data_IF_477449194071
#
_entry.id   IF_477449194071
#
_cell.length_a   1.000
_cell.length_b   1.000
_cell.length_c   1.000
_cell.angle_alpha   90.00
_cell.angle_beta   90.00
_cell.angle_gamma   90.00
#
_symmetry.space_group_name_H-M   'P 1'
#
loop_
_entity.id
_entity.type
_entity.pdbx_description
1 polymer ?
#
# COMPACT_ATOMS: atom_id res chain seq x y z
N UNK A 1 24.91 -35.61 -23.64
CA UNK A 1 24.26 -34.42 -23.67
C UNK A 1 23.07 -34.89 -22.92
N UNK A 2 22.94 -34.74 -21.46
CA UNK A 2 21.97 -34.49 -20.43
C UNK A 2 21.41 -33.08 -20.30
N UNK A 3 20.00 -33.00 -21.18
CA UNK A 3 19.31 -31.60 -21.11
C UNK A 3 18.93 -31.25 -19.93
N UNK A 4 19.01 -30.11 -19.83
CA UNK A 4 18.57 -29.77 -17.89
C UNK A 4 17.24 -29.20 -18.43
N UNK A 5 16.30 -29.94 -17.51
CA UNK A 5 15.05 -29.61 -17.84
C UNK A 5 14.78 -28.04 -17.13
N UNK A 6 14.05 -27.22 -18.66
CA UNK A 6 13.78 -25.73 -17.88
C UNK A 6 12.36 -25.95 -17.12
N UNK A 7 12.79 -25.17 -16.13
CA UNK A 7 11.08 -25.51 -14.77
C UNK A 7 10.48 -24.62 -15.82
N UNK A 8 9.06 -24.96 -15.84
CA UNK A 8 7.94 -24.32 -16.51
C UNK A 8 7.70 -23.04 -16.12
N UNK A 9 7.31 -22.35 -16.18
CA UNK A 9 6.79 -20.41 -15.62
C UNK A 9 5.33 -20.66 -14.62
N UNK A 10 4.68 -21.81 -14.55
CA UNK A 10 3.59 -22.22 -14.23
C UNK A 10 3.76 -22.65 -12.61
N UNK A 11 5.00 -22.67 -12.22
CA UNK A 11 5.37 -23.31 -10.46
C UNK A 11 5.26 -21.96 -9.73
N UNK A 12 5.38 -20.71 -10.42
CA UNK A 12 5.62 -19.42 -9.26
C UNK A 12 3.91 -18.84 -9.22
N UNK A 13 3.07 -19.07 -10.04
CA UNK A 13 1.62 -18.71 -9.75
C UNK A 13 1.03 -19.41 -8.76
N UNK A 14 1.55 -20.79 -8.81
CA UNK A 14 1.30 -21.57 -7.50
C UNK A 14 1.73 -21.33 -6.19
N UNK A 15 2.47 -20.33 -6.07
CA UNK A 15 3.02 -19.76 -4.61
C UNK A 15 2.51 -18.65 -4.28
N UNK A 16 2.43 -17.89 -5.24
CA UNK A 16 1.68 -16.67 -5.40
C UNK A 16 0.17 -17.32 -4.60
N UNK A 17 -0.46 -18.22 -4.79
CA UNK A 17 -1.58 -18.32 -4.26
C UNK A 17 -1.62 -19.14 -3.07
N UNK A 18 -0.64 -20.04 -2.32
CA UNK A 18 -0.43 -19.94 -1.45
C UNK A 18 -0.42 -18.94 -0.36
N UNK A 19 0.57 -17.93 -0.71
CA UNK A 19 0.92 -16.60 0.68
C UNK A 19 -0.62 -15.90 0.75
N UNK A 20 -1.64 -16.11 0.25
CA UNK A 20 -3.12 -15.57 0.41
C UNK A 20 -3.90 -15.85 1.33
N UNK A 21 -2.94 -17.50 1.61
CA UNK A 21 -4.28 -17.94 2.65
C UNK A 21 -4.06 -17.29 4.27
N UNK A 22 -5.19 -17.11 4.55
CA UNK A 22 -5.92 -16.08 6.29
C UNK A 22 -5.60 -17.12 7.20
N UNK A 23 -4.17 -17.26 7.09
CA UNK A 23 -3.88 -18.14 8.50
C UNK A 23 -3.90 -17.13 9.38
N UNK A 24 -3.75 -18.00 10.76
CA UNK A 24 -3.54 -16.89 12.23
C UNK A 24 -2.44 -16.12 12.86
N UNK A 25 -0.83 -16.59 11.70
CA UNK A 25 -0.05 -16.35 12.23
C UNK A 25 0.54 -15.73 10.89
N UNK A 26 -0.13 -15.41 10.14
CA UNK A 26 0.18 -14.23 9.02
C UNK A 26 0.05 -12.81 9.51
N UNK A 27 1.62 -12.18 8.97
CA UNK A 27 1.57 -10.88 9.38
C UNK A 27 0.59 -9.99 9.00
N UNK A 28 -0.06 -8.87 10.23
CA UNK A 28 -1.23 -8.23 9.75
C UNK A 28 -0.31 -7.13 9.48
N UNK A 29 -1.33 -7.01 8.21
CA UNK A 29 -1.24 -5.67 7.46
C UNK A 29 -1.18 -4.47 7.58
N UNK A 30 -1.10 -3.53 7.31
CA UNK A 30 -1.27 -2.35 7.65
C UNK A 30 -2.42 -1.53 7.68
N UNK A 31 -3.32 -2.14 6.93
CA UNK A 31 -4.74 -1.90 7.55
C UNK A 31 -5.39 -2.73 8.60
N UNK A 32 -4.56 -4.07 8.92
CA UNK A 32 -5.49 -4.84 10.06
C UNK A 32 -4.86 -3.78 11.46
N UNK A 33 -3.81 -3.10 11.43
CA UNK A 33 -3.59 -2.35 12.40
C UNK A 33 -3.99 -1.61 13.02
N UNK A 34 -4.14 -1.11 14.53
CA UNK A 34 -4.64 -0.53 15.30
C UNK A 34 -4.68 1.26 14.77
N UNK A 35 -3.74 1.85 14.00
CA UNK A 35 -3.57 2.83 12.95
C UNK A 35 -5.19 3.21 12.34
N UNK A 36 -5.77 1.59 11.41
CA UNK A 36 -7.02 2.56 10.64
C UNK A 36 -7.91 2.90 11.91
N UNK A 37 -8.10 1.71 12.78
CA UNK A 37 -9.37 1.81 13.66
C UNK A 37 -9.09 3.71 14.12
N UNK A 38 -7.93 4.32 14.31
CA UNK A 38 -7.78 5.49 14.98
C UNK A 38 -8.23 6.63 13.22
N UNK A 39 -8.11 5.96 12.30
CA UNK A 39 -8.57 6.87 10.95
C UNK A 39 -9.27 6.82 10.63
N UNK A 40 -10.20 5.61 11.33
CA UNK A 40 -11.97 5.88 11.05
C UNK A 40 -12.55 6.90 12.15
N UNK A 41 -12.41 6.95 13.37
CA UNK A 41 -12.84 7.23 14.00
C UNK A 41 -12.76 9.04 13.81
N UNK A 42 -11.49 9.38 13.73
CA UNK A 42 -10.98 11.03 12.93
C UNK A 42 -12.11 11.05 11.94
N UNK A 43 -12.16 10.32 11.26
CA UNK A 43 -13.09 10.69 9.74
C UNK A 43 -14.62 10.88 10.82
N UNK A 44 -14.99 10.21 11.30
CA UNK A 44 -16.44 10.32 12.16
C UNK A 44 -16.16 11.51 13.12
N UNK A 45 -15.94 11.98 13.90
CA UNK A 45 -15.88 12.95 14.35
C UNK A 45 -15.51 14.27 13.65
N UNK A 46 -15.10 14.54 12.62
CA UNK A 46 -14.84 15.38 11.73
C UNK A 46 -15.57 15.92 11.04
N UNK A 47 -16.79 14.60 10.54
CA UNK A 47 -17.80 14.81 10.04
C UNK A 47 -19.11 15.60 11.11
N UNK A 48 -18.88 14.92 12.20
CA UNK A 48 -19.50 15.93 13.36
C UNK A 48 -19.11 17.17 13.67
N UNK A 49 -17.87 17.44 13.15
CA UNK A 49 -17.74 19.10 13.39
C UNK A 49 -17.86 19.72 11.52
N UNK A 50 -18.64 19.18 11.02
CA UNK A 50 -19.08 20.23 9.73
C UNK A 50 -18.01 20.56 8.64
N UNK A 51 -16.44 19.40 9.02
CA UNK A 51 -15.63 19.93 7.97
C UNK A 51 -15.80 19.42 6.25
N UNK A 52 -15.30 20.18 5.83
CA UNK A 52 -15.91 19.67 4.40
C UNK A 52 -15.28 18.17 3.68
N UNK A 53 -16.20 17.35 3.42
CA UNK A 53 -16.00 16.07 3.08
C UNK A 53 -15.67 16.13 1.86
N UNK A 54 -14.82 15.35 1.12
CA UNK A 54 -14.65 14.48 -0.27
C UNK A 54 -14.78 13.21 -0.49
N UNK A 55 -15.26 13.17 -1.72
CA UNK A 55 -15.32 11.41 -1.99
C UNK A 55 -14.88 11.29 -3.06
N UNK A 56 -14.49 9.71 -2.88
CA UNK A 56 -13.51 9.47 -3.36
C UNK A 56 -13.52 8.02 -3.86
N UNK A 57 -13.10 7.24 -5.05
CA UNK A 57 -13.33 5.70 -5.14
C UNK A 57 -11.85 5.02 -4.85
N UNK A 58 -11.89 4.12 -4.08
CA UNK A 58 -10.52 3.34 -4.27
C UNK A 58 -10.87 1.58 -4.18
N UNK A 59 -9.93 1.13 -4.79
CA UNK A 59 -10.48 -0.50 -5.53
C UNK A 59 -12.37 -0.34 -5.70
N UNK A 60 -12.70 0.42 -6.73
CA UNK A 60 -13.96 0.37 -6.79
C UNK A 60 -15.10 0.54 -5.63
N UNK A 61 -15.01 1.11 -4.50
CA UNK A 61 -15.21 1.58 -3.05
C UNK A 61 -15.16 2.70 -2.90
N UNK A 62 -16.84 3.41 -2.67
CA UNK A 62 -17.01 4.57 -2.94
C UNK A 62 -16.27 5.16 -1.14
N UNK A 63 -15.56 6.53 -1.00
CA UNK A 63 -15.45 6.44 0.58
C UNK A 63 -15.36 8.08 0.61
N UNK A 64 -16.13 8.51 1.53
CA UNK A 64 -15.94 9.77 1.50
C UNK A 64 -14.91 10.23 3.28
N UNK A 65 -14.17 11.51 3.02
CA UNK A 65 -13.36 11.26 3.91
C UNK A 65 -13.11 12.70 3.87
N UNK A 66 -12.63 13.43 5.27
CA UNK A 66 -12.43 15.09 5.25
C UNK A 66 -11.63 15.79 4.47
N UNK A 67 -11.96 16.67 3.92
CA UNK A 67 -10.96 17.40 2.64
C UNK A 67 -9.44 17.57 4.03
N UNK A 68 -8.70 17.13 2.97
CA UNK A 68 -6.92 17.33 4.04
C UNK A 68 -6.38 16.11 3.99
N UNK A 69 -7.21 15.03 4.40
CA UNK A 69 -7.02 13.52 4.56
C UNK A 69 -6.00 13.31 3.28
N UNK A 70 -4.97 12.58 4.00
CA UNK A 70 -4.57 11.93 2.49
C UNK A 70 -4.76 10.77 1.72
N UNK A 71 -4.62 10.12 0.90
CA UNK A 71 -5.05 9.67 0.24
C UNK A 71 -4.84 7.48 0.68
N UNK A 72 -3.77 7.49 1.18
CA UNK A 72 -2.76 6.79 1.86
C UNK A 72 -4.22 6.24 3.03
N UNK A 73 -4.40 7.17 3.81
CA UNK A 73 -5.79 7.14 5.00
C UNK A 73 -6.83 6.67 4.40
N UNK A 74 -7.27 7.66 3.04
CA UNK A 74 -8.53 7.61 2.58
C UNK A 74 -8.40 5.52 1.82
N UNK A 75 -7.43 5.44 1.43
CA UNK A 75 -7.42 3.92 1.03
C UNK A 75 -7.33 3.10 2.23
N UNK A 76 -7.03 3.09 3.60
CA UNK A 76 -6.99 2.22 5.03
C UNK A 76 -8.53 2.78 5.30
N UNK A 77 -9.61 3.39 5.17
CA UNK A 77 -10.38 3.75 5.20
C UNK A 77 -11.46 2.82 4.33
N UNK A 78 -10.92 2.91 3.24
CA UNK A 78 -11.62 1.68 2.02
C UNK A 78 -11.61 0.06 2.82
N UNK A 79 -10.37 -0.45 3.51
CA UNK A 79 -10.15 -1.45 4.10
C UNK A 79 -9.14 -1.43 2.33
N UNK A 80 -8.58 -1.20 1.96
CA UNK A 80 -7.76 -1.39 1.10
C UNK A 80 -6.25 -1.61 1.52
N UNK A 81 -5.43 -2.22 1.45
CA UNK A 81 -4.19 -2.06 2.18
C UNK A 81 -3.10 -1.51 1.00
N UNK A 82 -1.86 -0.59 1.58
CA UNK A 82 -1.01 -0.02 0.87
C UNK A 82 0.18 -0.01 1.60
N UNK A 83 0.88 -1.05 1.16
CA UNK A 83 2.25 -0.75 1.42
C UNK A 83 3.59 0.04 1.67
N UNK A 84 3.94 0.61 2.91
CA UNK A 84 4.36 1.75 3.27
C UNK A 84 5.62 1.41 4.51
N UNK A 85 6.43 2.07 4.59
CA UNK A 85 7.83 2.38 5.52
C UNK A 85 7.99 3.42 6.39
N UNK A 86 7.91 4.70 5.60
CA UNK A 86 7.85 5.79 6.49
C UNK A 86 7.14 6.54 6.55
N UNK A 87 5.71 6.45 6.27
CA UNK A 87 4.40 6.78 6.55
C UNK A 87 4.33 6.75 8.47
N UNK A 88 3.67 7.37 8.59
CA UNK A 88 2.94 7.08 10.33
C UNK A 88 2.06 8.50 10.26
N UNK A 89 0.83 8.11 11.11
CA UNK A 89 -0.59 8.55 10.82
C UNK A 89 -0.31 10.16 12.21
N UNK A 90 0.57 10.28 12.96
CA UNK A 90 0.98 11.20 14.08
C UNK A 90 2.68 12.15 13.47
N UNK A 91 2.59 11.86 12.37
CA UNK A 91 4.08 12.86 11.84
C UNK A 91 3.56 13.20 10.28
N UNK A 92 4.32 14.31 10.05
CA UNK A 92 4.23 14.78 8.80
C UNK A 92 4.89 13.77 7.28
N UNK A 93 4.00 13.61 6.34
CA UNK A 93 4.42 12.80 5.65
C UNK A 93 5.83 13.25 4.63
N UNK A 94 6.94 12.37 4.61
CA UNK A 94 7.68 12.42 4.43
C UNK A 94 7.91 12.20 2.81
N UNK A 95 7.13 11.38 2.36
CA UNK A 95 7.57 10.14 0.86
C UNK A 95 8.71 10.34 0.41
N UNK A 96 9.63 9.58 1.73
CA UNK A 96 10.83 9.14 1.62
C UNK A 96 11.10 7.46 0.99
N UNK A 97 10.32 6.50 1.27
CA UNK A 97 10.61 5.43 0.92
C UNK A 97 9.96 5.18 -0.42
N UNK A 98 8.65 5.69 -0.93
CA UNK A 98 8.22 5.66 -1.65
C UNK A 98 7.42 4.17 -2.33
N UNK A 99 6.89 3.26 -1.31
CA UNK A 99 6.72 1.70 -1.03
C UNK A 99 5.13 1.91 -1.15
N UNK A 100 4.27 2.93 -0.93
CA UNK A 100 3.13 3.41 -0.67
C UNK A 100 2.69 3.72 -1.95
N UNK A 101 3.25 3.33 -3.18
CA UNK A 101 2.59 3.69 -4.50
C UNK A 101 0.85 3.40 -5.06
N UNK A 102 0.40 4.23 -5.22
CA UNK A 102 -0.82 3.66 -6.13
C UNK A 102 -0.97 4.03 -7.16
N UNK A 103 -2.17 3.32 -8.33
CA UNK A 103 -2.44 4.24 -9.34
C UNK A 103 -3.65 5.57 -9.01
N UNK A 104 -3.22 6.75 -9.38
CA UNK A 104 -4.63 7.68 -8.87
C UNK A 104 -4.94 8.30 -10.28
N UNK A 105 -6.36 8.69 -10.36
CA UNK A 105 -6.63 8.62 -11.63
C UNK A 105 -7.68 9.95 -11.40
N UNK A 106 -7.02 11.50 -11.92
CA UNK A 106 -7.29 12.46 -11.39
C UNK A 106 -8.22 13.38 -12.81
N UNK A 107 -8.97 13.98 -12.95
CA UNK A 107 -9.11 14.70 -13.44
C UNK A 107 -8.89 16.37 -13.69
N UNK A 108 -7.54 16.71 -14.61
CA UNK A 108 -6.72 17.58 -14.85
C UNK A 108 -7.08 18.25 -16.55
N UNK A 109 -7.84 19.56 -16.54
CA UNK A 109 -7.43 20.43 -17.51
C UNK A 109 -8.92 19.36 -18.25
N UNK A 110 -9.67 18.89 -17.96
CA UNK A 110 -10.89 18.17 -18.80
C UNK A 110 -10.49 16.80 -19.42
N UNK A 111 -9.43 16.36 -19.12
CA UNK A 111 -8.87 14.95 -18.87
C UNK A 111 -8.53 14.52 -17.98
N UNK A 112 -9.07 12.95 -17.80
CA UNK A 112 -8.64 11.79 -17.11
C UNK A 112 -7.49 11.55 -16.89
N UNK A 113 -6.48 11.38 -16.50
CA UNK A 113 -5.05 10.95 -16.51
C UNK A 113 -4.85 10.02 -15.12
N UNK A 114 -4.60 8.69 -15.50
CA UNK A 114 -3.73 7.63 -14.51
C UNK A 114 -2.17 8.00 -14.45
N UNK A 115 -1.70 8.44 -12.61
CA UNK A 115 -0.45 8.72 -12.46
C UNK A 115 -0.17 7.35 -11.40
N UNK A 116 1.42 7.18 -11.74
CA UNK A 116 1.56 6.19 -10.27
C UNK A 116 2.02 7.41 -8.82
N UNK A 117 1.42 7.63 -7.66
CA UNK A 117 2.02 8.39 -6.99
C UNK A 117 2.07 7.71 -5.74
N UNK A 118 3.01 8.45 -4.96
CA UNK A 118 3.09 8.05 -3.12
C UNK A 118 1.93 8.47 -2.62
N UNK A 119 0.68 7.55 -2.38
CA UNK A 119 -0.48 7.76 -1.38
C UNK A 119 -0.19 8.98 -0.46
N UNK A 120 0.86 8.55 0.79
CA UNK A 120 1.12 9.39 1.70
C UNK A 120 1.29 10.83 1.37
N UNK A 121 1.46 11.49 0.03
CA UNK A 121 1.71 12.21 0.06
C UNK A 121 0.42 12.90 -1.03
N UNK A 122 -0.22 12.68 -1.35
CA UNK A 122 -0.98 13.10 -2.08
C UNK A 122 -2.45 13.69 -1.43
N UNK A 123 -2.97 14.70 -1.17
CA UNK A 123 -4.06 14.77 -0.38
C UNK A 123 -5.52 14.18 -1.05
N UNK A 124 -6.23 13.79 -1.10
CA UNK A 124 -7.81 13.50 -1.48
C UNK A 124 -8.73 14.42 -2.26
N UNK A 125 -8.90 14.50 -2.97
CA UNK A 125 -9.74 15.29 -3.64
C UNK A 125 -11.11 14.82 -4.55
N UNK A 126 -11.95 15.30 -4.53
CA UNK A 126 -13.45 14.81 -5.12
C UNK A 126 -13.02 14.30 -6.13
N UNK A 127 -13.77 13.27 -7.00
CA UNK A 127 -13.99 12.30 -8.14
C UNK A 127 -12.75 11.70 -8.27
N UNK A 128 -11.34 11.93 -7.25
CA UNK A 128 -10.16 11.02 -7.29
C UNK A 128 -10.32 9.47 -7.80
N UNK A 129 -10.16 8.65 -8.66
CA UNK A 129 -10.00 7.32 -8.61
C UNK A 129 -8.57 6.35 -7.80
N UNK A 130 -8.51 5.39 -7.09
CA UNK A 130 -7.40 5.05 -6.64
C UNK A 130 -7.30 3.59 -6.96
N UNK A 131 -6.67 2.88 -7.43
CA UNK A 131 -6.07 1.82 -7.74
C UNK A 131 -4.97 1.07 -6.87
N UNK A 132 -5.08 -0.13 -6.11
CA UNK A 132 -3.34 -0.08 -5.27
C UNK A 132 -3.35 -1.27 -5.94
N UNK A 133 -4.10 -2.30 -7.00
CA UNK A 133 -3.87 -3.94 -6.86
C UNK A 133 -3.32 -3.74 -8.51
N UNK A 134 -3.02 -2.82 -9.48
CA UNK A 134 -3.21 -2.35 -10.80
C UNK A 134 -1.77 -3.81 -11.48
N UNK A 135 -1.17 -4.23 -12.28
CA UNK A 135 -0.04 -4.62 -12.65
C UNK A 135 1.07 -3.67 -12.55
N UNK A 136 1.04 -2.50 -12.85
CA UNK A 136 2.06 -1.36 -13.17
C UNK A 136 2.03 -0.84 -11.83
N UNK A 137 1.03 -0.75 -10.63
CA UNK A 137 1.27 -0.57 -9.38
C UNK A 137 2.36 -1.93 -9.16
N UNK A 138 1.94 -3.18 -9.07
CA UNK A 138 2.96 -4.37 -8.01
C UNK A 138 3.94 -3.82 -8.58
N UNK A 139 4.75 -3.90 -9.74
CA UNK A 139 5.79 -3.47 -10.91
C UNK A 139 6.21 -2.59 -9.89
N UNK A 140 5.71 -1.37 -10.06
CA UNK A 140 6.65 -0.17 -9.09
C UNK A 140 6.69 -0.63 -8.03
N UNK A 141 6.11 -1.38 -7.26
CA UNK A 141 6.05 -1.66 -5.99
C UNK A 141 6.97 -2.60 -5.57
N UNK A 142 7.61 -3.94 -6.16
CA UNK A 142 8.32 -4.41 -6.25
C UNK A 142 9.63 -4.15 -6.40
N UNK A 143 9.67 -2.78 -7.95
CA UNK A 143 10.70 -1.92 -7.86
C UNK A 143 11.80 -1.27 -6.89
N UNK A 144 10.78 -0.92 -6.32
CA UNK A 144 10.64 -0.36 -5.00
C UNK A 144 11.45 -0.94 -3.89
N UNK A 145 11.12 -2.29 -3.32
CA UNK A 145 11.57 -3.65 -2.55
C UNK A 145 12.50 -3.75 -2.63
N UNK A 146 13.02 -4.15 -4.49
CA UNK A 146 14.39 -4.47 -5.06
C UNK A 146 15.23 -3.67 -4.42
N UNK A 147 15.11 -2.04 -4.95
CA UNK A 147 16.40 -1.22 -4.02
C UNK A 147 16.42 -1.13 -3.18
N UNK A 148 15.47 -1.36 -2.35
CA UNK A 148 15.82 -1.63 -0.52
C UNK A 148 16.56 -2.51 -0.16
N UNK A 149 15.97 -4.01 -0.96
CA UNK A 149 16.83 -5.26 -0.67
C UNK A 149 18.04 -5.16 -1.13
N UNK A 150 18.90 -4.15 -2.41
CA UNK A 150 19.81 -4.39 -3.22
C UNK A 150 20.83 -3.59 -1.82
N UNK A 151 20.40 -2.47 -1.31
CA UNK A 151 20.88 -2.06 0.14
C UNK A 151 21.33 -2.20 1.13
N UNK A 152 20.72 -3.20 1.40
CA UNK A 152 20.43 -4.20 3.16
C UNK A 152 21.26 -4.97 3.09
N UNK A 153 21.65 -4.66 4.70
CA UNK A 153 22.75 -5.81 4.81
C UNK A 153 22.33 -7.96 4.97
N UNK A 154 22.47 -8.46 4.18
CA UNK A 154 22.34 -10.23 4.58
C UNK A 154 22.50 -10.67 6.05
N UNK A 155 21.83 -10.03 7.19
CA UNK A 155 22.27 -10.37 8.67
C UNK A 155 21.30 -10.95 9.29
N UNK A 156 20.30 -11.23 8.42
CA UNK A 156 18.88 -11.76 9.25
C UNK A 156 19.31 -12.84 10.15
N UNK A 157 20.12 -13.78 10.17
CA UNK A 157 20.35 -14.45 11.41
C UNK A 157 20.62 -14.01 12.34
N UNK A 158 21.62 -13.51 12.42
CA UNK A 158 21.93 -12.10 13.73
C UNK A 158 21.59 -11.08 14.03
N UNK A 159 20.44 -10.53 13.42
CA UNK A 159 19.59 -9.24 13.18
C UNK A 159 18.91 -9.46 14.52
N UNK A 160 18.64 -8.42 15.31
CA UNK A 160 17.69 -8.27 16.33
C UNK A 160 16.45 -7.94 16.01
N UNK A 161 16.34 -8.16 14.91
CA UNK A 161 15.20 -7.57 13.74
C UNK A 161 14.35 -8.98 13.52
N UNK A 162 15.01 -9.81 13.57
CA UNK A 162 14.80 -11.18 12.74
C UNK A 162 13.66 -11.73 13.18
N UNK A 163 12.44 -11.91 12.36
CA UNK A 163 11.30 -12.16 12.54
C UNK A 163 10.05 -11.27 12.98
N UNK A 164 10.67 -10.38 13.21
CA UNK A 164 9.88 -9.18 13.69
C UNK A 164 9.74 -7.83 12.94
N UNK A 165 10.59 -7.98 11.57
CA UNK A 165 10.84 -7.24 10.42
C UNK A 165 9.98 -6.91 9.04
N UNK A 166 9.65 -5.84 9.82
CA UNK A 166 8.57 -4.63 8.65
C UNK A 166 9.21 -5.30 7.18
N UNK A 167 10.30 -4.91 6.60
CA UNK A 167 10.92 -5.53 5.29
C UNK A 167 11.13 -7.03 4.80
N UNK A 168 10.85 -7.82 6.03
CA UNK A 168 10.46 -9.05 5.82
C UNK A 168 9.19 -9.44 5.49
N UNK A 169 8.42 -8.67 6.18
CA UNK A 169 7.29 -8.84 5.94
C UNK A 169 6.65 -8.08 4.58
N UNK A 170 7.18 -7.05 4.16
CA UNK A 170 6.73 -6.79 3.04
C UNK A 170 7.22 -7.43 1.91
N UNK A 171 8.53 -8.16 1.91
CA UNK A 171 9.22 -8.69 1.22
C UNK A 171 8.00 -9.97 0.50
N UNK A 172 7.68 -11.00 1.69
CA UNK A 172 7.03 -11.90 1.76
C UNK A 172 5.37 -11.40 0.90
N UNK A 173 4.91 -10.03 0.97
CA UNK A 173 3.58 -10.06 1.14
C UNK A 173 3.44 -9.14 -0.75
N UNK A 174 4.55 -8.76 -0.93
CA UNK A 174 4.27 -7.65 -2.01
C UNK A 174 6.17 -7.79 -2.98
N UNK A 175 6.63 -8.76 -2.82
CA UNK A 175 7.86 -9.37 -3.71
C UNK A 175 8.08 -10.51 -4.45
#
# INVERSE_FOLDING_TARGET
>A
MVGTPILKPDSWEHNIAMSTQNGPDRPKTPAESADVNKVVTDTKAAQDAGVPMVSLVVDGKSVSVPKGTLVIEAAFSAGSDVPYFCYHPRLTSVGACRMCLASVELEMFGQRRASIMATCTVPAADGMVIKTTTPDVKKAQNGVLELILANHPLDCPVCDRGGECPLQNMTISYG
#
